data_IF_996559307731
#
_entry.id   IF_996559307731
#
_cell.length_a   1.000
_cell.length_b   1.000
_cell.length_c   1.000
_cell.angle_alpha   90.00
_cell.angle_beta   90.00
_cell.angle_gamma   90.00
#
_symmetry.space_group_name_H-M   'P 1'
#
loop_
_entity.id
_entity.type
_entity.pdbx_description
1 polymer ?
#
# COMPACT_ATOMS: atom_id res chain seq x y z
N UNK A 1 1.19 0.68 21.41
CA UNK A 1 0.65 0.44 20.36
C UNK A 1 1.45 0.73 18.91
N UNK A 2 1.66 -0.18 18.44
CA UNK A 2 2.82 -0.36 17.37
C UNK A 2 2.08 -0.08 15.73
N UNK A 3 2.49 0.87 15.17
CA UNK A 3 2.44 1.53 13.43
C UNK A 3 3.07 1.34 12.86
N UNK A 4 2.43 0.51 11.87
CA UNK A 4 2.70 0.37 10.27
C UNK A 4 2.09 1.54 8.90
N UNK A 5 2.45 1.33 8.04
CA UNK A 5 1.88 2.08 6.31
C UNK A 5 1.78 0.69 6.21
N UNK A 6 1.02 0.94 4.62
CA UNK A 6 0.94 0.01 3.33
C UNK A 6 0.48 0.99 2.58
N UNK A 7 0.72 0.90 1.45
CA UNK A 7 0.46 2.01 -0.42
C UNK A 7 0.49 1.21 -0.90
N UNK A 8 -0.95 1.82 -1.34
CA UNK A 8 -1.67 1.21 -2.52
C UNK A 8 -1.49 2.08 -3.15
N UNK A 9 -0.25 1.27 -4.36
CA UNK A 9 0.11 2.19 -5.76
C UNK A 9 -0.39 1.78 -7.18
N UNK A 10 -0.76 2.50 -7.83
CA UNK A 10 -0.88 2.40 -9.01
C UNK A 10 -0.35 2.51 -10.14
N UNK A 11 0.35 1.41 -11.07
CA UNK A 11 0.93 1.84 -12.31
C UNK A 11 0.72 3.14 -12.66
N UNK A 12 1.06 4.35 -13.54
CA UNK A 12 0.53 5.30 -14.62
C UNK A 12 -0.97 5.15 -15.62
N UNK A 13 -0.95 4.27 -15.71
CA UNK A 13 -2.59 3.55 -16.31
C UNK A 13 -3.13 3.56 -15.40
N UNK A 14 -3.15 3.36 -14.36
CA UNK A 14 -4.07 2.69 -12.96
C UNK A 14 -4.36 1.09 -13.22
N UNK A 15 -3.63 0.77 -13.92
CA UNK A 15 -4.61 -1.16 -14.10
C UNK A 15 -4.00 -2.01 -13.16
N UNK A 16 -2.76 -1.58 -12.76
CA UNK A 16 -1.67 -2.50 -11.78
C UNK A 16 -1.57 -2.00 -10.47
N UNK A 17 -1.32 -3.19 -9.49
CA UNK A 17 -1.05 -2.70 -7.99
C UNK A 17 0.46 -2.79 -7.78
N UNK A 18 1.22 -2.13 -7.52
CA UNK A 18 2.77 -2.66 -6.73
C UNK A 18 2.09 -3.30 -5.64
N UNK A 19 3.39 -4.69 -5.65
CA UNK A 19 2.95 -5.38 -4.45
C UNK A 19 4.38 -6.49 -4.24
N UNK A 20 4.50 -6.94 -3.10
CA UNK A 20 5.62 -7.34 -2.43
C UNK A 20 5.15 -8.78 -2.37
N UNK A 21 6.25 -10.18 -2.40
CA UNK A 21 6.12 -11.29 -1.71
C UNK A 21 6.58 -11.58 -1.11
N UNK A 22 6.30 -11.67 0.28
CA UNK A 22 6.81 -11.80 1.79
C UNK A 22 7.89 -12.95 1.47
N UNK A 23 9.13 -13.14 1.80
CA UNK A 23 9.94 -14.23 2.25
C UNK A 23 10.14 -14.22 3.54
N UNK A 24 9.36 -13.95 4.76
CA UNK A 24 9.13 -13.88 5.86
C UNK A 24 7.82 -14.33 6.52
N UNK A 25 7.42 -14.81 7.43
CA UNK A 25 6.59 -14.88 8.66
C UNK A 25 6.47 -13.37 8.90
N UNK A 26 5.19 -12.88 9.24
CA UNK A 26 4.23 -13.21 9.07
C UNK A 26 3.50 -13.09 7.81
N UNK A 27 2.83 -14.23 7.12
CA UNK A 27 2.10 -14.18 5.68
C UNK A 27 3.32 -14.45 4.73
N UNK A 28 3.72 -14.98 5.39
CA UNK A 28 5.22 -16.08 4.06
C UNK A 28 4.58 -16.44 2.82
N UNK A 29 4.97 -16.24 1.48
CA UNK A 29 4.86 -16.46 0.18
C UNK A 29 3.73 -15.97 -0.36
N UNK A 30 3.29 -15.32 0.53
CA UNK A 30 1.40 -14.40 0.30
C UNK A 30 1.73 -12.75 -0.24
N UNK A 31 1.26 -12.29 -1.37
CA UNK A 31 1.53 -11.13 -1.62
C UNK A 31 0.89 -10.25 -0.38
N UNK A 32 1.59 -8.86 -0.31
CA UNK A 32 1.42 -8.02 0.44
C UNK A 32 1.74 -6.34 -0.57
N UNK A 33 1.07 -5.56 0.10
CA UNK A 33 1.40 -4.00 -0.62
C UNK A 33 2.76 -3.51 0.21
N UNK A 34 3.52 -2.79 -0.48
CA UNK A 34 4.77 -2.35 0.33
C UNK A 34 4.61 -1.57 1.40
N UNK A 35 5.43 -1.34 2.06
CA UNK A 35 5.05 -0.27 3.43
C UNK A 35 5.79 -0.86 4.39
N UNK A 36 5.84 -0.49 5.38
CA UNK A 36 6.75 -0.74 6.75
C UNK A 36 6.29 -0.02 8.00
N UNK A 37 7.52 -0.20 9.23
CA UNK A 37 6.96 0.33 10.57
C UNK A 37 7.11 1.92 10.56
N UNK A 38 6.08 2.46 10.96
CA UNK A 38 6.45 4.07 11.42
C UNK A 38 7.21 4.01 12.67
N UNK A 39 8.39 4.88 12.61
CA UNK A 39 9.28 4.73 13.70
C UNK A 39 8.93 6.03 14.50
N UNK A 40 9.04 5.87 16.02
CA UNK A 40 8.23 6.63 17.09
C UNK A 40 8.62 8.01 16.87
N UNK A 41 8.13 8.87 17.07
CA UNK A 41 8.19 10.44 16.74
C UNK A 41 8.51 10.72 15.23
N UNK A 42 8.46 9.68 13.87
CA UNK A 42 8.48 9.55 12.78
C UNK A 42 7.39 10.61 12.28
N UNK A 43 7.33 11.60 11.15
CA UNK A 43 5.85 11.98 10.59
C UNK A 43 5.70 11.21 9.89
N UNK A 44 4.46 10.77 10.10
CA UNK A 44 3.53 9.55 8.96
C UNK A 44 3.70 9.86 7.64
N UNK A 45 3.89 10.52 7.03
CA UNK A 45 3.64 10.87 5.92
C UNK A 45 4.97 10.99 5.19
N UNK A 46 5.82 11.27 5.93
CA UNK A 46 7.69 10.85 5.99
C UNK A 46 8.13 9.40 5.91
N UNK A 47 6.87 8.92 6.90
CA UNK A 47 7.93 7.71 6.60
C UNK A 47 6.77 6.59 5.71
N UNK A 48 6.01 7.01 4.98
CA UNK A 48 5.64 6.75 4.08
C UNK A 48 6.48 6.60 2.94
N UNK A 49 6.55 7.64 2.69
CA UNK A 49 7.67 8.05 1.55
C UNK A 49 8.82 7.70 1.78
N UNK A 50 9.49 7.06 2.91
CA UNK A 50 10.98 6.52 2.94
C UNK A 50 10.66 4.98 3.05
N UNK A 51 9.53 4.46 3.23
CA UNK A 51 8.96 2.30 3.63
C UNK A 51 9.27 2.63 1.71
N UNK A 52 8.70 3.12 1.43
CA UNK A 52 8.26 3.37 -0.50
C UNK A 52 9.95 3.69 -1.04
N UNK A 53 10.76 4.81 -0.91
CA UNK A 53 12.16 4.56 -1.53
C UNK A 53 13.03 3.54 -0.97
N UNK A 54 12.99 3.03 0.41
CA UNK A 54 13.53 2.18 0.62
C UNK A 54 13.83 0.31 0.04
N UNK A 55 11.52 0.41 0.36
CA UNK A 55 11.45 -1.24 -0.41
C UNK A 55 11.49 -1.06 -2.10
N UNK A 56 11.34 -0.26 -2.56
CA UNK A 56 11.34 -0.45 -4.25
C UNK A 56 12.17 0.88 -5.27
N UNK A 57 12.86 2.03 -4.47
CA UNK A 57 13.16 2.81 -4.91
C UNK A 57 12.68 4.04 -5.54
N UNK A 58 11.30 4.01 -5.59
CA UNK A 58 10.55 5.09 -6.34
C UNK A 58 10.80 6.14 -5.16
N UNK A 59 11.52 7.13 -5.65
CA UNK A 59 11.29 8.38 -4.69
C UNK A 59 10.15 9.20 -4.60
N UNK A 60 10.21 10.71 -3.61
CA UNK A 60 9.10 11.04 -3.58
C UNK A 60 8.52 12.02 -4.72
N UNK A 61 9.16 12.76 -5.43
CA UNK A 61 9.39 13.12 -6.83
C UNK A 61 8.46 12.28 -7.67
N UNK A 62 7.97 11.07 -8.06
CA UNK A 62 7.35 10.07 -8.92
C UNK A 62 5.95 9.92 -8.08
N UNK A 63 5.64 10.36 -7.50
CA UNK A 63 3.95 9.76 -6.38
C UNK A 63 3.97 11.48 -5.40
N UNK A 64 2.76 11.35 -5.53
CA UNK A 64 1.76 12.26 -4.31
C UNK A 64 1.21 11.03 -3.65
N UNK A 65 1.81 10.70 -2.67
CA UNK A 65 1.11 9.93 -1.38
C UNK A 65 -0.13 10.69 -0.93
N UNK A 66 -1.49 10.33 -0.85
CA UNK A 66 -2.71 10.73 0.02
C UNK A 66 -3.14 9.69 0.75
N UNK A 67 -2.87 10.08 2.51
CA UNK A 67 -3.44 9.04 3.71
C UNK A 67 -4.88 9.04 3.02
N UNK A 68 -4.88 7.61 3.09
CA UNK A 68 -6.63 6.87 2.93
C UNK A 68 -7.77 6.80 3.77
N UNK A 69 -7.26 5.89 5.01
CA UNK A 69 -7.72 4.90 5.80
C UNK A 69 -6.74 3.94 6.64
N UNK A 70 -6.92 3.99 7.67
CA UNK A 70 -6.20 3.20 8.32
C UNK A 70 -7.37 2.26 9.15
N UNK A 71 -6.28 0.91 9.81
CA UNK A 71 -7.20 -0.41 10.31
C UNK A 71 -6.52 -0.25 11.89
N UNK A 72 -7.37 -0.24 12.69
CA UNK A 72 -6.94 -0.12 14.19
C UNK A 72 -7.22 -1.72 14.52
N UNK A 73 -6.32 -2.80 15.21
CA UNK A 73 -6.37 -3.83 15.42
C UNK A 73 -6.34 -3.85 16.98
N UNK A 74 -6.61 -4.23 17.66
CA UNK A 74 -7.09 -3.97 19.64
C UNK A 74 -5.88 -5.95 19.56
N UNK A 75 -6.03 -6.85 19.01
CA UNK A 75 -5.35 -7.72 18.77
C UNK A 75 -4.24 -8.11 17.20
N UNK A 76 -3.43 -7.47 17.08
CA UNK A 76 -2.36 -7.40 18.24
C UNK A 76 -2.26 -6.62 18.90
N UNK A 77 -2.69 -5.25 18.95
CA UNK A 77 -2.90 -3.80 19.14
C UNK A 77 -1.73 -3.34 18.17
N UNK A 78 -2.31 -2.81 17.16
CA UNK A 78 -1.61 -2.23 16.04
C UNK A 78 -2.72 -1.19 15.38
N UNK A 79 -1.82 -0.39 14.81
CA UNK A 79 -2.64 0.75 13.60
C UNK A 79 -2.12 0.29 12.33
N UNK A 80 -2.84 0.13 10.97
CA UNK A 80 -2.15 0.12 9.70
C UNK A 80 -2.47 1.26 9.28
N UNK A 81 -1.78 2.48 8.72
CA UNK A 81 -2.11 3.57 8.14
C UNK A 81 -2.00 3.32 6.54
N UNK A 82 -3.05 3.30 5.76
CA UNK A 82 -3.27 2.86 4.67
C UNK A 82 -2.84 4.49 3.54
N UNK A 83 -1.93 4.50 2.55
CA UNK A 83 -1.51 6.09 1.63
C UNK A 83 -1.97 5.56 0.18
N UNK A 84 -2.47 6.10 -0.68
CA UNK A 84 -2.30 5.85 -2.07
C UNK A 84 -2.02 6.74 -2.75
N UNK A 85 -1.51 6.64 -3.91
CA UNK A 85 -1.39 7.18 -5.02
C UNK A 85 -0.51 6.06 -6.30
N UNK A 86 -0.81 7.04 -7.56
CA UNK A 86 -0.80 6.59 -8.89
C UNK A 86 0.55 7.67 -8.92
N UNK A 87 1.09 6.33 -10.17
CA UNK A 87 2.65 7.00 -10.78
C UNK A 87 2.51 7.95 -11.72
N UNK A 88 3.11 8.69 -12.07
CA UNK A 88 2.99 10.02 -12.93
C UNK A 88 3.51 9.13 -14.01
N UNK A 89 4.53 8.37 -13.79
CA UNK A 89 4.94 7.87 -15.45
C UNK A 89 5.90 6.53 -15.11
N UNK A 90 6.44 6.04 -16.12
CA UNK A 90 6.85 4.47 -15.81
C UNK A 90 8.05 4.83 -14.90
N UNK A 91 8.43 4.01 -13.30
CA UNK A 91 9.48 4.16 -12.95
C UNK A 91 9.88 2.39 -12.33
N UNK A 92 11.29 2.34 -13.00
CA UNK A 92 11.68 1.23 -12.65
C UNK A 92 11.40 0.73 -11.27
N UNK A 93 11.34 -0.41 -10.83
CA UNK A 93 11.15 -0.30 -9.31
C UNK A 93 11.75 -1.86 -9.07
N UNK A 94 12.82 -1.88 -7.89
CA UNK A 94 13.62 -2.97 -7.33
C UNK A 94 13.53 -3.28 -5.98
N UNK A 95 13.14 -4.09 -5.85
CA UNK A 95 12.90 -5.00 -4.74
C UNK A 95 14.31 -5.21 -3.10
N UNK A 96 14.39 -4.87 -2.34
CA UNK A 96 15.62 -4.94 -1.32
C UNK A 96 14.99 -6.09 -0.50
N UNK A 97 14.50 -6.28 0.18
CA UNK A 97 14.16 -7.66 1.25
C UNK A 97 13.26 -8.39 0.66
N UNK A 98 11.90 -8.25 -0.29
CA UNK A 98 11.12 -9.27 -1.22
C UNK A 98 11.09 -8.40 -2.56
N UNK A 99 10.74 -9.47 -3.58
CA UNK A 99 10.18 -9.80 -4.61
C UNK A 99 9.32 -8.77 -4.62
N UNK A 100 9.37 -7.70 -6.09
CA UNK A 100 8.64 -6.67 -6.15
C UNK A 100 7.35 -7.17 -7.32
N UNK A 101 6.44 -7.14 -7.72
CA UNK A 101 5.33 -7.30 -8.75
C UNK A 101 4.39 -6.75 -8.97
N UNK A 102 3.85 -5.75 -10.06
CA UNK A 102 2.89 -5.55 -10.47
C UNK A 102 2.09 -6.45 -10.73
N UNK A 103 0.30 -6.29 -10.46
CA UNK A 103 -0.28 -7.51 -10.17
C UNK A 103 -1.79 -6.39 -10.80
N UNK A 104 -2.21 -7.08 -12.06
CA UNK A 104 -3.77 -6.43 -12.31
C UNK A 104 -4.73 -6.40 -11.21
N UNK A 105 -5.29 -5.09 -11.30
CA UNK A 105 -6.35 -4.41 -9.92
C UNK A 105 -7.74 -4.87 -10.76
N UNK A 106 -7.82 -6.22 -11.52
CA UNK A 106 -8.95 -7.02 -11.50
C UNK A 106 -8.99 -7.89 -10.79
N UNK A 107 -7.98 -8.27 -10.07
CA UNK A 107 -7.70 -9.39 -9.30
C UNK A 107 -8.65 -9.65 -8.10
N UNK A 108 -8.96 -10.71 -7.18
CA UNK A 108 -9.80 -10.74 -6.06
C UNK A 108 -8.79 -11.01 -4.56
N UNK A 109 -8.69 -9.42 -3.99
CA UNK A 109 -7.77 -8.63 -2.95
C UNK A 109 -8.67 -9.61 -1.86
N UNK A 110 -9.76 -10.08 -2.04
CA UNK A 110 -10.39 -10.45 -0.97
C UNK A 110 -9.11 -11.89 -0.48
N UNK A 111 -8.94 -12.84 -1.56
CA UNK A 111 -8.65 -13.83 -1.70
C UNK A 111 -7.39 -14.01 -0.13
N UNK A 112 -7.96 -14.37 0.50
CA UNK A 112 -6.81 -14.94 1.94
C UNK A 112 -5.99 -15.85 1.44
N UNK A 113 -5.90 -16.68 0.25
CA UNK A 113 -4.85 -18.01 0.23
C UNK A 113 -3.72 -16.86 -0.84
N UNK A 114 -3.80 -15.71 -1.35
CA UNK A 114 -3.00 -15.26 -2.35
C UNK A 114 -2.08 -13.87 -1.42
N UNK A 115 -3.11 -13.16 -0.65
CA UNK A 115 -2.39 -11.61 -0.38
C UNK A 115 -2.93 -11.76 1.07
N UNK A 116 -2.02 -10.87 2.08
CA UNK A 116 -2.08 -10.62 3.37
C UNK A 116 -2.96 -9.68 3.36
N UNK A 117 -2.92 -9.97 4.89
CA UNK A 117 -3.79 -9.12 6.05
C UNK A 117 -5.81 -9.43 5.69
N UNK A 118 -5.80 -10.96 5.39
CA UNK A 118 -7.05 -10.95 6.09
C UNK A 118 -8.28 -10.56 5.29
N UNK A 119 -7.82 -9.87 4.05
CA UNK A 119 -9.16 -9.12 3.16
C UNK A 119 -8.69 -7.97 3.59
N UNK A 120 -7.82 -7.19 4.19
CA UNK A 120 -7.89 -5.86 3.88
C UNK A 120 -7.42 -5.28 2.88
N UNK A 121 -6.25 -6.02 2.12
CA UNK A 121 -6.19 -5.22 0.54
C UNK A 121 -7.77 -5.27 -0.29
N UNK A 122 -8.19 -5.99 -0.37
CA UNK A 122 -10.12 -5.53 -1.07
C UNK A 122 -10.56 -4.59 0.00
N UNK A 123 -10.77 -4.49 1.14
CA UNK A 123 -11.06 -3.62 1.24
C UNK A 123 -10.66 -2.24 1.03
N UNK A 124 -9.09 -2.16 0.74
CA UNK A 124 -8.65 -0.73 0.51
C UNK A 124 -8.67 -0.55 -0.96
N UNK A 125 -8.98 -1.53 -1.87
CA UNK A 125 -9.37 -1.64 -3.56
C UNK A 125 -10.44 -0.85 -3.61
N UNK A 126 -11.83 -1.46 -2.70
CA UNK A 126 -12.53 -0.59 -2.97
C UNK A 126 -13.04 0.44 -2.44
N UNK A 127 -12.63 1.12 -0.97
CA UNK A 127 -12.40 2.29 -0.83
C UNK A 127 -11.25 3.34 -2.39
N UNK A 128 -10.38 2.91 -2.40
CA UNK A 128 -9.58 3.56 -3.38
C UNK A 128 -9.94 3.95 -4.81
N UNK A 129 -11.04 2.91 -5.41
CA UNK A 129 -10.96 3.26 -6.49
C UNK A 129 -12.86 3.63 -6.53
N UNK A 130 -13.63 2.84 -5.58
CA UNK A 130 -15.38 3.17 -5.64
C UNK A 130 -15.09 4.63 -4.86
N UNK A 131 -14.98 4.89 -3.88
CA UNK A 131 -15.17 5.97 -3.03
C UNK A 131 -14.29 7.77 -3.42
N UNK A 132 -12.98 6.81 -3.45
CA UNK A 132 -12.24 7.88 -3.56
C UNK A 132 -12.83 8.68 -5.61
N UNK A 133 -13.10 8.19 -6.26
CA UNK A 133 -13.86 8.83 -7.81
C UNK A 133 -15.01 9.22 -6.93
N UNK A 134 -16.23 8.98 -6.32
CA UNK A 134 -17.18 9.41 -5.85
C UNK A 134 -16.82 10.65 -4.94
N UNK A 135 -16.11 10.53 -4.44
CA UNK A 135 -16.18 11.65 -3.55
C UNK A 135 -14.64 13.17 -4.27
N UNK A 136 -14.16 12.58 -5.17
CA UNK A 136 -14.01 13.51 -6.13
C UNK A 136 -15.21 14.15 -6.77
N UNK A 137 -15.89 13.81 -7.24
CA UNK A 137 -17.46 14.01 -8.29
C UNK A 137 -18.10 15.18 -7.01
N UNK A 138 -17.61 14.56 -5.98
CA UNK A 138 -18.48 15.47 -5.32
C UNK A 138 -17.65 16.39 -4.20
N UNK A 139 -16.53 17.14 -5.03
CA UNK A 139 -15.69 18.09 -4.59
C UNK A 139 -14.91 17.78 -3.23
N UNK A 140 -15.33 16.66 -2.38
CA UNK A 140 -14.16 16.48 -1.29
C UNK A 140 -12.97 15.81 -1.26
N UNK A 141 -12.26 15.48 -2.60
CA UNK A 141 -11.27 15.10 -2.81
C UNK A 141 -10.04 15.73 -3.30
#
# INVERSE_FOLDING_TARGET
MKRYNVIFLLDPAGNRLLMCRRRKEPYQGLLNLVGGKIKDGEDHLCAAYRELSEETGIAERDVKLTRLMDFTYYQPDCLLEVYAGQLCRDVPVQGDENDLLWISIDEDFFDANRFAGDGNIGHIQVIAQYRAEHWRLAGTL
#
